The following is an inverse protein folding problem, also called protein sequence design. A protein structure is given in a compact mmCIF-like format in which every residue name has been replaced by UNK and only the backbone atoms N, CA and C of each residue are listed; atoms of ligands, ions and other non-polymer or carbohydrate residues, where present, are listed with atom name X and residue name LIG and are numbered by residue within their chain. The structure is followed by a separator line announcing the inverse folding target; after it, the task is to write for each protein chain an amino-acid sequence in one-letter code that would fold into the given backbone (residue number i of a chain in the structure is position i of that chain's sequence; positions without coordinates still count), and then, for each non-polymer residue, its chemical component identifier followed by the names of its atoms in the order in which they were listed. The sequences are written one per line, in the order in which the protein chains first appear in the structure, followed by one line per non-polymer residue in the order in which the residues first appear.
data_IF_671366686954
#
_entry.id   IF_671366686954
#
_cell.length_a   1.000
_cell.length_b   1.000
_cell.length_c   1.000
_cell.angle_alpha   90.00
_cell.angle_beta   90.00
_cell.angle_gamma   90.00
#
_symmetry.space_group_name_H-M   'P 1'
#
loop_
_entity.id
_entity.type
_entity.pdbx_description
1 polymer ?
2 non-polymer ?
3 water ?
#
# COMPACT_ATOMS: atom_id res chain seq x y z
N UNK A 11 32.84 -6.96 9.80
CA UNK A 11 31.60 -7.46 9.24
C UNK A 11 31.30 -6.82 7.86
N UNK A 12 30.64 -7.59 6.95
CA UNK A 12 30.25 -7.25 5.58
C UNK A 12 29.38 -5.96 5.46
N UNK A 13 28.66 -5.60 6.55
CA UNK A 13 27.77 -4.42 6.61
C UNK A 13 28.00 -3.59 7.86
N UNK A 14 28.00 -2.26 7.71
CA UNK A 14 28.16 -1.31 8.81
C UNK A 14 26.88 -0.48 8.91
N UNK A 15 26.11 -0.68 10.00
CA UNK A 15 24.84 0.02 10.23
C UNK A 15 25.11 1.47 10.49
N UNK A 16 24.37 2.35 9.81
CA UNK A 16 24.58 3.79 9.94
C UNK A 16 23.37 4.48 10.60
N UNK A 17 22.14 4.04 10.25
CA UNK A 17 20.90 4.61 10.77
C UNK A 17 19.77 3.56 10.89
N UNK A 18 18.72 3.88 11.66
CA UNK A 18 17.51 3.07 11.77
C UNK A 18 16.57 3.65 10.71
N UNK A 19 15.82 2.79 9.97
CA UNK A 19 14.94 3.30 8.91
C UNK A 19 13.72 3.99 9.55
N UNK A 20 12.87 3.21 10.19
CA UNK A 20 11.73 3.73 10.95
C UNK A 20 11.72 3.05 12.30
N UNK A 21 10.53 2.61 12.74
CA UNK A 21 10.34 1.80 13.94
C UNK A 21 9.03 1.11 13.75
N UNK A 22 9.12 -0.18 13.46
CA UNK A 22 7.95 -1.00 13.19
C UNK A 22 7.85 -2.23 14.06
N UNK A 23 6.61 -2.62 14.39
CA UNK A 23 6.28 -3.82 15.15
C UNK A 23 6.34 -5.01 14.17
N UNK A 24 7.52 -5.14 13.55
CA UNK A 24 7.92 -6.17 12.61
C UNK A 24 9.39 -6.44 12.88
N UNK A 25 10.02 -5.54 13.64
CA UNK A 25 11.42 -5.59 14.03
C UNK A 25 12.21 -4.40 13.49
N UNK A 26 13.45 -4.23 13.99
CA UNK A 26 14.30 -3.12 13.57
C UNK A 26 14.89 -3.30 12.15
N UNK A 27 14.86 -2.20 11.38
CA UNK A 27 15.38 -2.08 10.01
C UNK A 27 16.47 -1.03 10.03
N UNK A 28 17.63 -1.39 9.50
CA UNK A 28 18.77 -0.46 9.47
C UNK A 28 19.19 -0.13 8.06
N UNK A 29 19.64 1.14 7.87
CA UNK A 29 20.27 1.63 6.66
C UNK A 29 21.73 1.25 6.92
N UNK A 30 22.35 0.51 5.99
CA UNK A 30 23.72 0.06 6.17
C UNK A 30 24.58 0.21 4.92
N UNK A 31 25.89 0.34 5.15
CA UNK A 31 26.94 0.42 4.16
C UNK A 31 27.30 -1.05 3.83
N UNK A 32 27.23 -1.41 2.55
CA UNK A 32 27.52 -2.75 2.01
C UNK A 32 29.02 -2.74 1.64
N UNK A 33 29.88 -2.84 2.66
CA UNK A 33 31.34 -2.76 2.60
C UNK A 33 31.97 -3.54 1.42
N UNK A 34 31.41 -4.71 1.09
CA UNK A 34 31.88 -5.55 -0.03
C UNK A 34 31.36 -5.14 -1.42
N UNK A 35 30.22 -4.42 -1.49
CA UNK A 35 29.69 -4.03 -2.79
C UNK A 35 29.72 -2.51 -3.05
N UNK A 36 30.93 -1.98 -3.10
CA UNK A 36 31.20 -0.57 -3.39
C UNK A 36 30.75 0.42 -2.33
N UNK A 37 30.49 -0.08 -1.13
CA UNK A 37 29.99 0.72 -0.01
C UNK A 37 28.65 1.36 -0.31
N UNK A 38 27.83 0.70 -1.17
CA UNK A 38 26.48 1.17 -1.47
C UNK A 38 25.64 1.02 -0.19
N UNK A 39 24.49 1.65 -0.19
CA UNK A 39 23.53 1.58 0.89
C UNK A 39 22.60 0.37 0.66
N UNK A 40 22.25 -0.28 1.78
CA UNK A 40 21.34 -1.43 1.83
C UNK A 40 20.40 -1.27 3.03
N UNK A 41 19.22 -1.92 2.98
CA UNK A 41 18.25 -1.98 4.06
C UNK A 41 18.39 -3.38 4.65
N UNK A 42 18.76 -3.44 5.92
CA UNK A 42 19.00 -4.65 6.69
C UNK A 42 17.87 -4.87 7.68
N UNK A 43 17.32 -6.09 7.70
CA UNK A 43 16.25 -6.45 8.64
C UNK A 43 16.55 -7.82 9.22
N UNK A 44 16.45 -7.95 10.56
CA UNK A 44 16.68 -9.24 11.23
C UNK A 44 15.37 -9.92 11.60
N UNK A 45 15.35 -11.25 11.44
CA UNK A 45 14.21 -12.12 11.76
C UNK A 45 14.59 -13.00 12.98
N UNK A 46 13.62 -13.21 13.90
CA UNK A 46 13.81 -14.00 15.12
C UNK A 46 13.62 -15.53 14.92
N UNK A 47 13.47 -16.29 16.05
CA UNK A 47 13.28 -17.75 16.06
C UNK A 47 12.11 -18.15 16.95
N UNK A 57 6.54 -22.11 8.31
CA UNK A 57 5.77 -21.05 7.66
C UNK A 57 6.60 -19.77 7.43
N UNK A 58 7.58 -19.51 8.31
CA UNK A 58 8.49 -18.36 8.17
C UNK A 58 9.49 -18.70 7.06
N UNK A 59 10.00 -19.97 7.06
CA UNK A 59 10.91 -20.55 6.05
C UNK A 59 10.25 -20.38 4.67
N UNK A 60 8.92 -20.66 4.64
CA UNK A 60 8.00 -20.58 3.51
C UNK A 60 7.91 -19.18 2.96
N UNK A 61 7.69 -18.18 3.83
CA UNK A 61 7.63 -16.75 3.50
C UNK A 61 8.90 -16.25 2.82
N UNK A 62 10.07 -16.63 3.37
CA UNK A 62 11.40 -16.26 2.85
C UNK A 62 11.59 -16.85 1.46
N UNK A 63 11.14 -18.12 1.25
CA UNK A 63 11.19 -18.82 -0.03
C UNK A 63 10.28 -18.13 -1.05
N UNK A 64 9.08 -17.69 -0.61
CA UNK A 64 8.15 -16.94 -1.47
C UNK A 64 8.85 -15.66 -1.92
N UNK A 65 9.53 -14.96 -0.99
CA UNK A 65 10.29 -13.72 -1.24
C UNK A 65 11.45 -13.91 -2.23
N UNK A 66 12.25 -14.98 -2.04
CA UNK A 66 13.37 -15.34 -2.92
C UNK A 66 12.86 -15.67 -4.32
N UNK A 67 11.69 -16.35 -4.40
CA UNK A 67 11.04 -16.75 -5.65
C UNK A 67 10.55 -15.49 -6.41
N UNK A 68 9.89 -14.57 -5.70
CA UNK A 68 9.47 -13.25 -6.21
C UNK A 68 10.70 -12.45 -6.75
N UNK A 69 11.84 -12.54 -6.05
CA UNK A 69 13.07 -11.85 -6.48
C UNK A 69 13.61 -12.37 -7.85
N UNK A 70 13.39 -13.65 -8.19
CA UNK A 70 13.84 -14.24 -9.47
C UNK A 70 13.27 -13.48 -10.66
N UNK A 71 12.06 -12.90 -10.51
CA UNK A 71 11.35 -12.14 -11.54
C UNK A 71 11.90 -10.76 -11.70
N UNK A 72 12.55 -10.24 -10.64
CA UNK A 72 13.14 -8.90 -10.52
C UNK A 72 12.19 -7.87 -11.14
N UNK A 73 10.93 -7.86 -10.66
CA UNK A 73 9.94 -6.93 -11.15
C UNK A 73 10.41 -5.49 -10.83
N UNK A 74 10.30 -4.53 -11.80
CA UNK A 74 10.82 -3.16 -11.56
C UNK A 74 10.13 -2.41 -10.43
N UNK A 75 8.89 -2.80 -10.10
CA UNK A 75 8.08 -2.12 -9.12
C UNK A 75 7.97 -2.84 -7.77
N UNK A 76 8.99 -3.65 -7.43
CA UNK A 76 9.06 -4.27 -6.12
C UNK A 76 10.49 -4.14 -5.66
N UNK A 77 10.69 -3.85 -4.38
CA UNK A 77 12.02 -3.65 -3.80
C UNK A 77 12.93 -4.89 -3.99
N UNK A 78 14.15 -4.69 -4.51
CA UNK A 78 15.13 -5.74 -4.74
C UNK A 78 15.58 -6.36 -3.45
N UNK A 79 15.63 -7.70 -3.41
CA UNK A 79 16.19 -8.45 -2.29
C UNK A 79 17.57 -8.91 -2.78
N UNK A 80 18.64 -8.44 -2.12
CA UNK A 80 20.01 -8.79 -2.48
C UNK A 80 20.48 -10.09 -1.87
N UNK A 81 20.26 -10.27 -0.56
CA UNK A 81 20.75 -11.46 0.12
C UNK A 81 19.87 -11.90 1.27
N UNK A 82 20.10 -13.16 1.69
CA UNK A 82 19.51 -13.81 2.87
C UNK A 82 20.70 -14.49 3.58
N UNK A 83 21.02 -14.04 4.83
CA UNK A 83 22.14 -14.56 5.63
C UNK A 83 21.67 -15.44 6.78
N UNK A 84 22.40 -16.54 7.04
CA UNK A 84 22.13 -17.51 8.12
C UNK A 84 22.35 -16.91 9.52
N UNK A 93 19.62 -14.86 13.84
CA UNK A 93 19.12 -16.12 13.27
C UNK A 93 19.05 -16.04 11.73
N UNK A 94 18.38 -15.00 11.19
CA UNK A 94 18.18 -14.81 9.75
C UNK A 94 18.14 -13.31 9.44
N UNK A 95 19.06 -12.83 8.59
CA UNK A 95 19.13 -11.40 8.23
C UNK A 95 18.83 -11.21 6.72
N UNK A 96 17.99 -10.19 6.43
CA UNK A 96 17.49 -9.82 5.09
C UNK A 96 18.13 -8.55 4.56
N UNK A 97 18.79 -8.65 3.41
CA UNK A 97 19.47 -7.53 2.76
C UNK A 97 18.69 -7.12 1.52
N UNK A 98 18.21 -5.87 1.52
CA UNK A 98 17.48 -5.33 0.37
C UNK A 98 18.26 -4.15 -0.17
N UNK A 99 17.91 -3.69 -1.39
CA UNK A 99 18.48 -2.45 -1.91
C UNK A 99 17.99 -1.31 -0.96
N UNK A 100 18.60 -0.13 -1.01
CA UNK A 100 18.14 0.98 -0.18
C UNK A 100 17.56 2.06 -1.08
N UNK A 101 16.44 2.67 -0.69
CA UNK A 101 15.90 3.79 -1.44
C UNK A 101 15.65 4.91 -0.40
N UNK A 102 16.11 6.12 -0.77
CA UNK A 102 16.15 7.33 0.06
C UNK A 102 14.82 7.80 0.57
N UNK A 103 13.78 7.81 -0.28
CA UNK A 103 12.51 8.31 0.18
C UNK A 103 11.37 7.31 0.00
N UNK A 104 10.33 7.49 0.83
CA UNK A 104 9.07 6.76 0.79
C UNK A 104 8.11 7.78 0.17
N UNK A 105 6.89 7.38 -0.16
CA UNK A 105 5.90 8.29 -0.76
C UNK A 105 5.54 9.46 0.18
N UNK A 106 5.54 9.23 1.50
CA UNK A 106 5.23 10.23 2.54
C UNK A 106 6.14 11.45 2.39
N UNK A 107 7.48 11.21 2.40
CA UNK A 107 8.46 12.30 2.29
C UNK A 107 8.46 12.91 0.90
N UNK A 108 8.02 12.16 -0.12
CA UNK A 108 7.87 12.71 -1.48
C UNK A 108 6.65 13.67 -1.54
N UNK A 109 5.52 13.33 -0.90
CA UNK A 109 4.34 14.19 -0.89
C UNK A 109 4.52 15.41 0.06
N UNK A 110 5.40 15.27 1.09
CA UNK A 110 5.71 16.31 2.07
C UNK A 110 6.66 17.34 1.50
N UNK A 111 7.46 16.99 0.47
CA UNK A 111 8.46 17.89 -0.08
C UNK A 111 8.10 18.49 -1.43
N UNK A 112 7.06 17.97 -2.10
CA UNK A 112 6.68 18.44 -3.43
C UNK A 112 6.27 19.96 -3.41
N UNK A 113 6.87 20.81 -4.31
CA UNK A 113 6.51 22.25 -4.31
C UNK A 113 5.06 22.46 -4.73
N UNK A 114 4.44 23.57 -4.25
CA UNK A 114 3.06 23.94 -4.55
C UNK A 114 2.81 24.09 -6.08
N UNK A 115 1.58 23.84 -6.59
CA UNK A 115 0.36 23.44 -5.86
C UNK A 115 0.32 21.95 -5.50
N UNK A 116 1.40 21.22 -5.77
CA UNK A 116 1.52 19.80 -5.47
C UNK A 116 2.17 18.94 -6.55
N UNK A 117 1.60 17.74 -6.79
CA UNK A 117 2.07 16.71 -7.72
C UNK A 117 1.46 16.85 -9.12
N UNK A 118 2.30 16.96 -10.20
CA UNK A 118 1.75 17.05 -11.56
C UNK A 118 0.77 15.92 -11.88
N UNK A 119 -0.31 16.26 -12.58
CA UNK A 119 -1.39 15.37 -12.95
C UNK A 119 -0.85 14.04 -13.58
N UNK A 120 0.12 14.14 -14.50
CA UNK A 120 0.71 12.99 -15.18
C UNK A 120 1.76 12.28 -14.33
N UNK A 121 2.26 12.94 -13.25
CA UNK A 121 3.19 12.30 -12.33
C UNK A 121 2.39 11.31 -11.45
N UNK A 122 1.14 11.69 -11.03
CA UNK A 122 0.17 10.89 -10.27
C UNK A 122 -0.23 9.68 -11.11
N UNK A 123 -0.59 9.91 -12.41
CA UNK A 123 -0.96 8.86 -13.35
C UNK A 123 0.12 7.78 -13.48
N UNK A 124 1.36 8.22 -13.66
CA UNK A 124 2.51 7.34 -13.82
C UNK A 124 2.82 6.54 -12.56
N UNK A 125 2.70 7.17 -11.40
CA UNK A 125 3.03 6.58 -10.11
C UNK A 125 2.02 5.53 -9.71
N UNK A 126 0.79 5.77 -10.12
CA UNK A 126 -0.34 4.89 -9.87
C UNK A 126 -0.30 3.68 -10.72
N UNK A 127 0.16 3.83 -11.97
CA UNK A 127 0.33 2.77 -12.95
C UNK A 127 1.37 1.82 -12.42
N UNK A 128 2.50 2.35 -11.93
CA UNK A 128 3.62 1.62 -11.34
C UNK A 128 3.23 0.87 -10.07
N UNK A 129 2.30 1.47 -9.27
CA UNK A 129 1.79 0.90 -8.03
C UNK A 129 0.97 -0.33 -8.35
N UNK A 130 0.07 -0.20 -9.34
CA UNK A 130 -0.78 -1.28 -9.82
C UNK A 130 -0.01 -2.35 -10.55
N UNK A 131 1.14 -1.98 -11.16
CA UNK A 131 2.00 -2.96 -11.84
C UNK A 131 2.66 -3.91 -10.85
N UNK A 132 3.24 -3.35 -9.79
CA UNK A 132 3.84 -4.12 -8.72
C UNK A 132 2.79 -4.93 -7.96
N UNK A 133 1.57 -4.37 -7.82
CA UNK A 133 0.45 -4.98 -7.12
C UNK A 133 -0.13 -6.18 -7.86
N UNK A 134 -0.32 -6.05 -9.17
CA UNK A 134 -0.76 -7.13 -10.01
C UNK A 134 0.29 -8.23 -10.08
N UNK A 135 1.56 -7.87 -10.13
CA UNK A 135 2.66 -8.83 -10.08
C UNK A 135 2.57 -9.67 -8.80
N UNK A 136 2.44 -9.00 -7.65
CA UNK A 136 2.35 -9.64 -6.32
C UNK A 136 1.09 -10.51 -6.20
N UNK A 137 -0.07 -9.98 -6.63
CA UNK A 137 -1.35 -10.70 -6.57
C UNK A 137 -1.37 -11.95 -7.43
N UNK A 138 -0.82 -11.85 -8.65
CA UNK A 138 -0.73 -12.97 -9.60
C UNK A 138 0.22 -14.06 -9.13
N UNK A 139 1.11 -13.75 -8.17
CA UNK A 139 2.07 -14.66 -7.53
C UNK A 139 1.61 -15.04 -6.13
N UNK A 140 0.32 -14.82 -5.85
CA UNK A 140 -0.41 -15.19 -4.63
C UNK A 140 0.11 -14.47 -3.35
N UNK A 141 0.58 -13.22 -3.52
CA UNK A 141 1.04 -12.44 -2.38
C UNK A 141 0.09 -11.27 -2.18
N UNK A 142 -0.36 -11.11 -0.94
CA UNK A 142 -1.23 -10.02 -0.54
C UNK A 142 -0.33 -9.13 0.32
N UNK A 143 -0.22 -7.83 -0.01
CA UNK A 143 0.61 -6.92 0.80
C UNK A 143 0.07 -6.84 2.24
N UNK A 144 -1.21 -6.44 2.40
CA UNK A 144 -1.95 -6.33 3.67
C UNK A 144 -1.69 -5.08 4.49
N UNK A 145 -0.62 -4.36 4.18
CA UNK A 145 -0.29 -3.16 4.92
C UNK A 145 0.29 -2.07 3.99
N UNK A 146 -0.42 -1.82 2.89
CA UNK A 146 0.01 -0.83 1.90
C UNK A 146 -0.30 0.54 2.44
N UNK A 147 0.70 1.38 2.48
CA UNK A 147 0.63 2.75 2.98
C UNK A 147 1.78 3.56 2.35
N UNK A 148 1.73 4.91 2.29
CA UNK A 148 2.83 5.68 1.66
C UNK A 148 4.18 5.50 2.30
N UNK A 149 4.20 4.99 3.53
CA UNK A 149 5.39 4.77 4.35
C UNK A 149 6.19 3.60 3.91
N UNK A 150 5.57 2.64 3.19
CA UNK A 150 6.31 1.49 2.67
C UNK A 150 6.37 1.46 1.11
N UNK A 151 5.89 2.54 0.44
CA UNK A 151 6.01 2.71 -1.01
C UNK A 151 7.30 3.52 -1.22
N UNK A 152 8.29 2.93 -1.89
CA UNK A 152 9.55 3.61 -2.10
C UNK A 152 9.57 4.40 -3.40
N UNK A 153 10.08 5.63 -3.33
CA UNK A 153 10.19 6.54 -4.47
C UNK A 153 11.69 6.76 -4.76
N UNK A 154 12.14 6.23 -5.91
CA UNK A 154 13.55 6.23 -6.34
C UNK A 154 13.97 7.62 -6.90
N UNK A 155 15.30 7.92 -6.89
CA UNK A 155 15.93 9.16 -7.42
C UNK A 155 15.44 9.49 -8.83
N UNK A 156 15.20 8.44 -9.64
CA UNK A 156 14.73 8.52 -11.01
C UNK A 156 13.17 8.52 -11.15
N UNK A 157 12.44 8.43 -10.03
CA UNK A 157 10.98 8.44 -10.00
C UNK A 157 10.29 7.08 -10.08
N UNK A 158 11.03 5.97 -9.87
CA UNK A 158 10.47 4.61 -9.90
C UNK A 158 9.84 4.24 -8.56
N UNK A 159 8.63 3.67 -8.63
CA UNK A 159 7.83 3.26 -7.49
C UNK A 159 8.10 1.81 -7.17
N UNK A 160 8.47 1.52 -5.93
CA UNK A 160 8.76 0.14 -5.50
C UNK A 160 7.97 -0.24 -4.24
N UNK A 161 7.29 -1.39 -4.30
CA UNK A 161 6.54 -1.94 -3.18
C UNK A 161 7.52 -2.60 -2.25
N UNK A 162 7.38 -2.36 -0.95
CA UNK A 162 8.25 -2.90 0.09
C UNK A 162 7.44 -3.33 1.34
N UNK A 163 8.09 -4.08 2.24
CA UNK A 163 7.57 -4.50 3.56
C UNK A 163 6.27 -5.33 3.50
N UNK A 164 6.28 -6.40 2.69
CA UNK A 164 5.18 -7.35 2.47
C UNK A 164 5.71 -8.80 2.55
N UNK A 165 4.80 -9.77 2.63
CA UNK A 165 5.11 -11.20 2.63
C UNK A 165 5.81 -11.78 3.84
N UNK A 166 5.72 -11.10 5.00
CA UNK A 166 6.33 -11.53 6.27
C UNK A 166 5.32 -11.37 7.42
N UNK A 167 5.23 -12.38 8.31
CA UNK A 167 4.30 -12.44 9.45
C UNK A 167 4.55 -11.35 10.48
N UNK A 181 0.36 1.70 15.10
CA UNK A 181 -0.53 1.21 14.05
C UNK A 181 -1.37 2.31 13.40
N UNK A 182 -1.56 2.19 12.06
CA UNK A 182 -2.37 3.09 11.23
C UNK A 182 -3.41 2.27 10.47
N UNK A 183 -4.67 2.67 10.63
CA UNK A 183 -5.77 2.01 9.97
C UNK A 183 -6.29 2.84 8.86
N UNK A 184 -5.61 3.94 8.54
CA UNK A 184 -6.03 4.91 7.52
C UNK A 184 -6.21 4.35 6.11
N UNK A 185 -5.51 3.23 5.80
CA UNK A 185 -5.51 2.53 4.52
C UNK A 185 -6.13 1.15 4.64
N UNK A 186 -6.61 0.77 5.85
CA UNK A 186 -7.27 -0.52 6.10
C UNK A 186 -8.61 -0.64 5.38
N UNK A 187 -8.76 -1.72 4.59
CA UNK A 187 -9.97 -2.07 3.85
C UNK A 187 -11.18 -2.32 4.80
N UNK A 188 -12.45 -2.04 4.39
CA UNK A 188 -13.60 -2.28 5.29
C UNK A 188 -13.70 -3.72 5.86
N UNK A 189 -13.43 -4.76 5.04
CA UNK A 189 -13.48 -6.19 5.42
C UNK A 189 -12.41 -6.56 6.45
N UNK A 190 -11.28 -5.84 6.46
CA UNK A 190 -10.23 -6.09 7.46
C UNK A 190 -10.70 -5.48 8.77
N UNK A 191 -11.31 -4.28 8.70
CA UNK A 191 -11.88 -3.55 9.83
C UNK A 191 -12.97 -4.38 10.52
N UNK A 192 -13.84 -5.02 9.71
CA UNK A 192 -14.96 -5.87 10.12
C UNK A 192 -14.55 -7.28 10.55
N UNK A 193 -13.28 -7.67 10.29
CA UNK A 193 -12.71 -9.01 10.56
C UNK A 193 -13.48 -10.11 9.79
N UNK A 194 -13.60 -9.99 8.46
CA UNK A 194 -14.30 -11.03 7.70
C UNK A 194 -13.41 -11.70 6.66
N UNK A 195 -12.90 -10.95 5.68
CA UNK A 195 -12.04 -11.50 4.62
C UNK A 195 -10.72 -10.74 4.51
N UNK A 196 -9.69 -11.40 3.99
CA UNK A 196 -8.37 -10.82 3.88
C UNK A 196 -7.77 -11.14 2.49
N UNK A 197 -8.62 -11.24 1.47
CA UNK A 197 -8.13 -11.55 0.11
C UNK A 197 -7.35 -10.37 -0.54
N UNK A 198 -6.96 -10.49 -1.82
CA UNK A 198 -6.20 -9.47 -2.54
C UNK A 198 -6.93 -8.13 -2.66
N UNK A 199 -8.31 -8.02 -2.69
CA UNK A 199 -8.97 -6.71 -2.78
C UNK A 199 -8.57 -5.69 -1.72
N UNK A 200 -8.09 -6.18 -0.58
CA UNK A 200 -7.60 -5.44 0.57
C UNK A 200 -6.60 -4.35 0.12
N UNK A 201 -5.69 -4.71 -0.81
CA UNK A 201 -4.66 -3.82 -1.35
C UNK A 201 -5.20 -2.78 -2.34
N UNK A 202 -6.33 -3.10 -3.03
CA UNK A 202 -6.96 -2.17 -3.96
C UNK A 202 -7.71 -1.04 -3.23
N UNK A 203 -8.16 -1.33 -1.99
CA UNK A 203 -8.80 -0.31 -1.17
C UNK A 203 -7.67 0.63 -0.78
N UNK A 204 -6.55 0.08 -0.28
CA UNK A 204 -5.35 0.79 0.12
C UNK A 204 -4.83 1.69 -1.00
N UNK A 205 -4.73 1.16 -2.23
CA UNK A 205 -4.30 1.87 -3.45
C UNK A 205 -5.21 3.09 -3.74
N UNK A 206 -6.53 2.95 -3.57
CA UNK A 206 -7.52 4.01 -3.73
C UNK A 206 -7.30 5.15 -2.75
N UNK A 207 -7.00 4.80 -1.49
CA UNK A 207 -6.70 5.72 -0.37
C UNK A 207 -5.46 6.52 -0.72
N UNK A 208 -4.46 5.85 -1.36
CA UNK A 208 -3.16 6.42 -1.74
C UNK A 208 -3.30 7.34 -2.96
N UNK A 209 -4.11 6.91 -3.94
CA UNK A 209 -4.50 7.64 -5.13
C UNK A 209 -5.06 9.01 -4.74
N UNK A 210 -6.12 9.02 -3.87
CA UNK A 210 -6.76 10.24 -3.34
C UNK A 210 -5.73 11.11 -2.64
N UNK A 211 -4.94 10.50 -1.73
CA UNK A 211 -3.88 11.19 -0.99
C UNK A 211 -2.79 11.80 -1.90
N UNK A 212 -2.66 11.32 -3.14
CA UNK A 212 -1.66 11.88 -4.04
C UNK A 212 -2.10 13.26 -4.54
N UNK A 213 -3.42 13.47 -4.69
CA UNK A 213 -4.05 14.73 -5.06
C UNK A 213 -4.09 15.72 -3.86
N UNK A 214 -4.59 15.23 -2.73
CA UNK A 214 -4.83 15.94 -1.47
C UNK A 214 -3.60 16.21 -0.64
N UNK A 215 -2.60 15.35 -0.71
CA UNK A 215 -1.36 15.42 0.08
C UNK A 215 -1.65 15.30 1.60
N UNK A 216 -2.82 14.73 1.93
CA UNK A 216 -3.31 14.42 3.27
C UNK A 216 -4.17 13.15 3.16
N UNK A 217 -4.14 12.22 4.15
CA UNK A 217 -4.94 11.00 4.05
C UNK A 217 -6.44 11.28 3.96
N UNK A 218 -7.11 10.49 3.12
CA UNK A 218 -8.56 10.55 2.85
C UNK A 218 -9.43 10.17 4.05
N UNK A 219 -8.99 9.19 4.88
CA UNK A 219 -9.74 8.67 6.04
C UNK A 219 -8.79 8.55 7.26
N UNK A 220 -8.71 9.62 8.08
CA UNK A 220 -7.80 9.71 9.22
C UNK A 220 -8.47 9.27 10.57
N UNK A 221 -9.06 8.08 10.58
CA UNK A 221 -9.70 7.49 11.76
C UNK A 221 -8.72 7.11 12.87
N UNK A 222 -9.24 6.96 14.11
CA UNK A 222 -8.42 6.65 15.29
C UNK A 222 -8.65 5.26 15.90
N UNK A 223 -9.61 4.52 15.35
CA UNK A 223 -9.94 3.15 15.79
C UNK A 223 -10.60 2.44 14.63
N UNK A 224 -10.77 1.12 14.69
CA UNK A 224 -11.40 0.36 13.61
C UNK A 224 -12.85 0.81 13.36
N UNK A 225 -13.61 1.08 14.46
CA UNK A 225 -15.01 1.55 14.43
C UNK A 225 -15.07 2.98 13.92
N UNK A 226 -14.14 3.82 14.35
CA UNK A 226 -14.04 5.20 13.88
C UNK A 226 -13.72 5.21 12.36
N UNK A 227 -12.64 4.47 11.95
CA UNK A 227 -12.17 4.33 10.58
C UNK A 227 -13.28 3.95 9.61
N UNK A 228 -14.07 2.93 10.00
CA UNK A 228 -15.20 2.39 9.26
C UNK A 228 -16.30 3.45 9.14
N UNK A 229 -16.49 4.26 10.21
CA UNK A 229 -17.43 5.36 10.21
C UNK A 229 -17.04 6.45 9.22
N UNK A 230 -15.78 6.94 9.32
CA UNK A 230 -15.17 7.96 8.45
C UNK A 230 -15.22 7.60 6.96
N UNK A 231 -15.17 6.27 6.65
CA UNK A 231 -15.27 5.67 5.32
C UNK A 231 -16.71 5.77 4.84
N UNK A 232 -17.68 5.28 5.65
CA UNK A 232 -19.09 5.25 5.24
C UNK A 232 -19.70 6.66 5.14
N UNK A 233 -19.11 7.65 5.83
CA UNK A 233 -19.55 9.05 5.69
C UNK A 233 -19.32 9.53 4.24
N UNK A 234 -18.24 9.05 3.59
CA UNK A 234 -17.90 9.44 2.21
C UNK A 234 -18.55 8.52 1.15
N UNK A 235 -18.38 7.19 1.25
CA UNK A 235 -18.90 6.27 0.22
C UNK A 235 -20.39 5.89 0.39
N UNK A 236 -20.96 6.21 1.55
CA UNK A 236 -22.35 5.87 1.84
C UNK A 236 -22.51 4.48 2.42
N UNK A 237 -23.70 4.20 2.96
CA UNK A 237 -24.04 2.91 3.55
C UNK A 237 -24.30 1.86 2.47
N UNK A 238 -23.60 0.69 2.49
CA UNK A 238 -23.82 -0.32 1.42
C UNK A 238 -25.16 -1.04 1.53
N UNK A 239 -25.54 -1.76 0.48
CA UNK A 239 -26.75 -2.57 0.49
C UNK A 239 -26.60 -3.68 1.52
N UNK A 240 -27.69 -4.09 2.17
CA UNK A 240 -27.63 -5.14 3.19
C UNK A 240 -26.93 -6.40 2.65
N UNK A 241 -27.11 -6.68 1.32
CA UNK A 241 -26.49 -7.79 0.57
C UNK A 241 -24.93 -7.65 0.43
N UNK A 242 -24.39 -6.41 0.58
CA UNK A 242 -22.95 -6.10 0.51
C UNK A 242 -22.32 -6.10 1.91
N UNK A 243 -23.12 -6.37 2.96
CA UNK A 243 -22.59 -6.40 4.33
C UNK A 243 -22.20 -7.82 4.75
N UNK A 244 -20.96 -8.03 5.22
CA UNK A 244 -20.52 -9.40 5.55
C UNK A 244 -21.31 -10.10 6.65
N UNK A 245 -21.53 -11.39 6.44
CA UNK A 245 -22.24 -12.22 7.39
C UNK A 245 -21.30 -12.63 8.52
N UNK A 246 -21.88 -12.90 9.68
CA UNK A 246 -21.25 -13.37 10.92
C UNK A 246 -20.02 -12.57 11.31
N UNK A 247 -20.18 -11.23 11.30
CA UNK A 247 -19.19 -10.24 11.74
C UNK A 247 -19.76 -9.66 13.02
N UNK A 248 -18.88 -9.11 13.88
CA UNK A 248 -19.28 -8.51 15.15
C UNK A 248 -20.15 -7.28 14.91
N UNK A 249 -19.69 -6.36 14.04
CA UNK A 249 -20.33 -5.09 13.71
C UNK A 249 -21.48 -5.22 12.71
N UNK A 250 -22.73 -4.96 13.15
CA UNK A 250 -23.83 -4.99 12.18
C UNK A 250 -23.83 -3.70 11.35
N UNK A 251 -24.55 -3.74 10.23
CA UNK A 251 -24.74 -2.61 9.34
C UNK A 251 -25.46 -1.48 10.12
N UNK A 252 -26.43 -1.86 10.98
CA UNK A 252 -27.27 -0.97 11.80
C UNK A 252 -26.48 -0.15 12.87
N UNK A 253 -25.16 -0.41 13.06
CA UNK A 253 -24.32 0.32 14.01
C UNK A 253 -23.86 1.65 13.41
N UNK A 254 -24.15 1.84 12.11
CA UNK A 254 -23.83 3.04 11.32
C UNK A 254 -25.12 3.56 10.65
N UNK A 255 -25.19 4.88 10.45
CA UNK A 255 -26.35 5.57 9.85
C UNK A 255 -25.84 6.66 8.89
N UNK A 256 -24.63 6.46 8.35
CA UNK A 256 -23.90 7.34 7.41
C UNK A 256 -24.61 7.39 6.05
N UNK A 257 -25.88 7.85 6.09
CA UNK A 257 -26.92 8.02 5.07
C UNK A 257 -26.48 7.72 3.64
N UNK A 258 -26.20 8.78 2.86
CA UNK A 258 -25.85 8.74 1.44
C UNK A 258 -24.35 8.95 1.14
N UNK A 259 -23.98 8.61 -0.10
CA UNK A 259 -22.66 8.77 -0.66
C UNK A 259 -22.48 10.23 -1.07
N UNK A 260 -21.50 10.90 -0.45
CA UNK A 260 -21.17 12.30 -0.76
C UNK A 260 -20.39 12.31 -2.09
N UNK A 261 -20.43 13.37 -2.93
CA UNK A 261 -19.61 13.33 -4.16
C UNK A 261 -18.14 13.35 -3.77
N UNK A 262 -17.32 12.47 -4.39
CA UNK A 262 -15.90 12.33 -4.05
C UNK A 262 -15.09 13.60 -4.39
N UNK A 263 -15.43 14.33 -5.49
CA UNK A 263 -14.77 15.59 -5.90
C UNK A 263 -14.70 16.66 -4.79
N UNK A 264 -15.56 16.53 -3.77
CA UNK A 264 -15.61 17.40 -2.59
C UNK A 264 -14.34 17.18 -1.75
N UNK A 265 -13.91 15.91 -1.65
CA UNK A 265 -12.77 15.47 -0.85
C UNK A 265 -11.50 15.42 -1.66
N UNK A 266 -11.61 15.05 -2.92
CA UNK A 266 -10.48 14.94 -3.85
C UNK A 266 -10.70 16.01 -4.93
N UNK A 267 -10.23 17.25 -4.65
CA UNK A 267 -10.35 18.37 -5.59
C UNK A 267 -9.19 18.27 -6.56
N UNK A 268 -9.47 18.55 -7.86
CA UNK A 268 -8.54 18.49 -9.00
C UNK A 268 -8.56 17.17 -9.77
N UNK A 269 -9.32 16.14 -9.27
CA UNK A 269 -9.42 14.83 -9.92
C UNK A 269 -10.29 14.90 -11.19
N UNK A 270 -9.83 14.26 -12.27
CA UNK A 270 -10.58 14.19 -13.53
C UNK A 270 -11.72 13.16 -13.41
N UNK A 271 -12.61 13.10 -14.42
CA UNK A 271 -13.76 12.18 -14.48
C UNK A 271 -13.34 10.71 -14.54
N UNK A 272 -12.25 10.43 -15.28
CA UNK A 272 -11.70 9.09 -15.46
C UNK A 272 -10.99 8.57 -14.23
N UNK A 273 -10.26 9.45 -13.53
CA UNK A 273 -9.60 9.15 -12.27
C UNK A 273 -10.62 8.88 -11.18
N UNK A 274 -11.78 9.57 -11.26
CA UNK A 274 -12.95 9.41 -10.37
C UNK A 274 -13.59 8.03 -10.56
N UNK A 275 -13.65 7.52 -11.80
CA UNK A 275 -14.20 6.18 -12.05
C UNK A 275 -13.29 5.11 -11.38
N UNK A 276 -11.96 5.19 -11.62
CA UNK A 276 -10.95 4.31 -11.04
C UNK A 276 -10.91 4.40 -9.50
N UNK A 277 -11.05 5.61 -8.94
CA UNK A 277 -11.04 5.80 -7.49
C UNK A 277 -12.30 5.18 -6.84
N UNK A 278 -13.46 5.21 -7.54
CA UNK A 278 -14.70 4.68 -7.02
C UNK A 278 -14.68 3.16 -7.04
N UNK A 279 -14.18 2.60 -8.14
CA UNK A 279 -13.97 1.16 -8.35
C UNK A 279 -12.97 0.57 -7.32
N UNK A 280 -11.96 1.35 -6.87
CA UNK A 280 -11.00 0.90 -5.84
C UNK A 280 -11.68 0.97 -4.48
N UNK A 281 -12.38 2.10 -4.21
CA UNK A 281 -13.07 2.33 -2.93
C UNK A 281 -14.52 1.80 -2.89
N UNK A 282 -14.75 0.61 -3.51
CA UNK A 282 -16.02 -0.13 -3.50
C UNK A 282 -16.08 -0.93 -2.18
N UNK A 283 -17.25 -0.93 -1.49
CA UNK A 283 -17.40 -1.62 -0.21
C UNK A 283 -17.17 -3.12 -0.27
N UNK A 284 -17.91 -3.81 -1.15
CA UNK A 284 -17.85 -5.24 -1.29
C UNK A 284 -16.57 -5.61 -2.03
N UNK A 285 -15.64 -6.35 -1.37
CA UNK A 285 -14.36 -6.74 -2.02
C UNK A 285 -14.51 -7.57 -3.27
N UNK A 286 -15.68 -8.21 -3.49
CA UNK A 286 -15.93 -9.00 -4.72
C UNK A 286 -16.27 -8.04 -5.83
N UNK A 287 -16.90 -6.91 -5.51
CA UNK A 287 -17.29 -5.88 -6.49
C UNK A 287 -16.12 -4.90 -6.79
N UNK A 288 -15.09 -4.91 -5.93
CA UNK A 288 -13.91 -4.08 -6.05
C UNK A 288 -13.10 -4.44 -7.32
N UNK A 289 -12.55 -3.42 -7.99
CA UNK A 289 -11.71 -3.62 -9.18
C UNK A 289 -10.45 -4.34 -8.77
N UNK A 290 -9.89 -5.13 -9.70
CA UNK A 290 -8.65 -5.84 -9.44
C UNK A 290 -7.54 -4.95 -9.99
N UNK A 291 -6.29 -5.26 -9.63
CA UNK A 291 -5.10 -4.55 -10.07
C UNK A 291 -4.91 -4.75 -11.56
N UNK A 292 -5.26 -5.96 -12.05
CA UNK A 292 -5.19 -6.35 -13.45
C UNK A 292 -6.18 -5.55 -14.31
N UNK A 293 -7.46 -5.43 -13.88
CA UNK A 293 -8.47 -4.64 -14.61
C UNK A 293 -8.09 -3.15 -14.55
N UNK A 294 -7.68 -2.66 -13.36
CA UNK A 294 -7.29 -1.27 -13.16
C UNK A 294 -6.18 -0.84 -14.14
N UNK A 295 -5.24 -1.74 -14.47
CA UNK A 295 -4.16 -1.45 -15.42
C UNK A 295 -4.69 -1.10 -16.82
N UNK A 296 -5.87 -1.66 -17.19
CA UNK A 296 -6.55 -1.45 -18.46
C UNK A 296 -7.56 -0.28 -18.47
N UNK A 297 -7.88 0.30 -17.29
CA UNK A 297 -8.83 1.39 -17.10
C UNK A 297 -8.55 2.59 -18.01
N UNK A 298 -9.60 3.22 -18.61
CA UNK A 298 -9.38 4.40 -19.49
C UNK A 298 -8.52 5.53 -18.89
N UNK A 299 -8.45 5.63 -17.54
CA UNK A 299 -7.60 6.60 -16.87
C UNK A 299 -6.15 6.55 -17.38
N UNK A 300 -5.69 5.37 -17.83
CA UNK A 300 -4.34 5.19 -18.36
C UNK A 300 -4.34 5.00 -19.90
N UNK A 301 -5.27 5.68 -20.62
CA UNK A 301 -5.39 5.67 -22.10
C UNK A 301 -4.09 6.21 -22.74
#
# INVERSE_FOLDING_TARGET
MEKDGLCRADQQYECVAEIGEGAYGKVFKARDLKNGGRFVALKRVRVQTGEEGMPLSTIREVAVLRHLETFEHPNVVRLFDVCTVSRTDRETKLTLVFEHVDQDLTTYLDKVPEPGVPTETIKDMMFQLLRGLDFLHSHRVVHRDLKPQNILVTSSGQIKLADFGLARIYSFQMALTSVVVTLWYRAPEVLLQSSYATPVDLWSVGCIFAEMFRRKPLFRGSSDVDQLGKILDVIGLPGEEDWPRDVALPRQAFHSKSAQPIEKFVTDIDELGKDLLLKCLTFNPAKRISAYSALSHPYFQHHHHHH
#
